data_IF_308254488404
#
_entry.id   IF_308254488404
#
_cell.length_a   1.000
_cell.length_b   1.000
_cell.length_c   1.000
_cell.angle_alpha   90.00
_cell.angle_beta   90.00
_cell.angle_gamma   90.00
#
_symmetry.space_group_name_H-M   'P 1'
#
loop_
_entity.id
_entity.type
_entity.pdbx_description
1 polymer ?
#
# COMPACT_ATOMS: atom_id res chain seq x y z
N UNK A 1 -11.35 -4.70 10.91
CA UNK A 1 -10.99 -4.52 9.54
C UNK A 1 -10.08 -4.60 9.21
N UNK A 2 -9.14 -5.32 7.98
CA UNK A 2 -7.13 -5.78 8.01
C UNK A 2 -6.97 -5.03 7.02
N UNK A 3 -6.91 -3.41 6.94
CA UNK A 3 -6.36 -2.62 5.80
C UNK A 3 -4.68 -2.69 5.55
N UNK A 4 -4.50 -3.23 4.99
CA UNK A 4 -3.08 -2.75 4.69
C UNK A 4 -2.23 -1.70 4.18
N UNK A 5 -1.52 -0.95 4.63
CA UNK A 5 -0.65 0.30 4.64
C UNK A 5 0.71 -0.16 4.00
N UNK A 6 0.95 -0.03 2.64
CA UNK A 6 2.85 -0.63 2.14
C UNK A 6 3.50 0.79 2.47
N UNK A 7 4.56 1.05 3.41
CA UNK A 7 5.20 2.11 3.40
C UNK A 7 6.72 1.59 3.07
N UNK A 8 7.82 2.50 3.41
CA UNK A 8 9.43 2.04 3.18
C UNK A 8 9.43 1.16 4.18
N UNK A 9 9.02 1.27 5.16
CA UNK A 9 9.51 0.04 6.57
C UNK A 9 8.85 -0.99 6.52
N UNK A 10 7.72 -1.36 5.49
CA UNK A 10 7.49 -2.38 5.12
C UNK A 10 5.47 -1.87 5.19
N UNK A 11 5.14 -3.56 4.95
CA UNK A 11 3.73 -3.47 5.24
C UNK A 11 2.96 -3.70 6.57
N UNK A 12 1.94 -2.12 6.78
CA UNK A 12 1.36 -2.48 8.27
C UNK A 12 0.02 -2.59 8.03
N UNK A 13 -0.56 -3.92 9.30
CA UNK A 13 -2.08 -3.72 8.96
C UNK A 13 -2.45 -2.59 10.02
N UNK A 14 -3.58 -1.99 9.72
CA UNK A 14 -4.27 -0.88 10.48
C UNK A 14 -5.86 -1.04 10.37
N UNK A 15 -6.35 -0.82 11.06
CA UNK A 15 -7.92 -0.56 11.00
C UNK A 15 -7.95 0.93 10.53
N UNK A 16 -8.69 1.08 9.78
CA UNK A 16 -9.47 1.74 8.66
C UNK A 16 -10.79 2.40 8.78
N UNK A 17 -11.19 3.09 9.45
CA UNK A 17 -12.73 3.58 9.49
C UNK A 17 -13.31 4.54 8.36
N UNK A 18 -13.57 4.50 7.22
CA UNK A 18 -14.42 5.53 6.56
C UNK A 18 -15.16 6.41 7.19
N UNK A 19 -15.43 7.52 6.43
CA UNK A 19 -16.48 8.62 7.11
C UNK A 19 -17.35 8.38 6.33
N UNK A 20 -18.86 8.02 7.09
CA UNK A 20 -19.75 8.02 5.80
C UNK A 20 -21.07 9.37 6.11
N UNK A 21 -20.61 10.17 6.64
CA UNK A 21 -21.59 11.56 6.57
C UNK A 21 -21.95 11.77 5.26
N UNK A 22 -23.43 12.87 5.28
CA UNK A 22 -24.22 13.05 4.18
C UNK A 22 -23.28 13.80 3.27
N UNK A 23 -22.67 14.40 3.39
CA UNK A 23 -21.50 15.56 2.75
C UNK A 23 -19.75 14.64 2.80
N UNK A 24 -19.66 13.46 3.29
CA UNK A 24 -17.93 12.52 3.11
C UNK A 24 -17.92 12.25 1.38
N UNK A 25 -16.64 12.65 1.17
CA UNK A 25 -16.28 12.49 -0.45
C UNK A 25 -16.21 11.40 -0.38
N UNK A 26 -15.91 10.48 -1.83
CA UNK A 26 -15.51 9.09 -2.01
C UNK A 26 -14.18 8.36 -1.10
N UNK A 27 -14.15 7.10 -0.43
CA UNK A 27 -13.21 6.65 0.07
C UNK A 27 -11.99 7.07 -0.67
N UNK A 28 -11.59 6.77 -1.90
CA UNK A 28 -10.56 6.92 -2.06
C UNK A 28 -9.89 8.22 -2.12
N UNK A 29 -11.11 9.36 -2.01
CA UNK A 29 -10.65 11.04 -2.09
C UNK A 29 -10.49 10.78 -0.16
N UNK A 30 -11.01 10.34 0.57
CA UNK A 30 -10.81 10.13 1.97
C UNK A 30 -9.29 9.52 1.91
N UNK A 31 -9.04 8.75 1.21
CA UNK A 31 -7.61 7.97 1.32
C UNK A 31 -6.67 8.79 0.91
N UNK A 32 -6.85 9.14 0.14
CA UNK A 32 -5.81 10.83 -0.60
C UNK A 32 -5.65 11.82 0.32
N UNK A 33 -6.45 12.17 1.04
CA UNK A 33 -6.49 13.48 2.04
C UNK A 33 -5.75 12.35 3.28
N UNK A 34 -5.93 11.53 3.44
CA UNK A 34 -5.06 11.20 4.60
C UNK A 34 -3.36 10.56 4.35
N UNK A 35 -2.70 10.70 2.74
CA UNK A 35 -1.73 10.40 2.15
C UNK A 35 -1.68 9.42 1.82
N UNK A 36 -2.75 8.67 1.88
CA UNK A 36 -2.70 6.94 1.26
C UNK A 36 -2.59 7.46 -0.20
N UNK A 37 -2.21 6.64 -0.78
CA UNK A 37 -2.36 5.75 -2.17
C UNK A 37 -3.11 4.93 -2.58
N UNK A 38 -4.67 4.78 -2.67
CA UNK A 38 -5.08 3.22 -2.87
C UNK A 38 -4.68 3.33 -4.05
N UNK A 39 -4.10 1.11 -3.64
CA UNK A 39 -3.35 0.24 -5.04
C UNK A 39 -4.54 0.05 -5.84
N UNK A 40 -5.92 -0.21 -5.45
CA UNK A 40 -6.82 -0.72 -6.72
C UNK A 40 -7.87 0.33 -6.48
N UNK A 41 -8.99 0.96 -7.07
CA UNK A 41 -10.14 1.84 -6.64
C UNK A 41 -11.38 1.02 -6.78
N UNK A 42 -11.19 -0.53 -7.05
CA UNK A 42 -12.59 -1.22 -6.54
C UNK A 42 -12.74 -2.19 -5.36
N UNK A 43 -11.17 -2.32 -4.68
CA UNK A 43 -10.80 -3.12 -3.23
C UNK A 43 -9.75 -2.10 -2.66
N UNK A 44 -10.64 -1.49 -1.94
CA UNK A 44 -9.94 -0.53 -0.87
C UNK A 44 -9.70 -0.69 0.08
N UNK A 45 -9.07 -2.26 -0.19
CA UNK A 45 -7.92 -3.39 1.28
C UNK A 45 -6.43 -2.75 1.72
N UNK A 46 -5.99 -1.90 0.32
CA UNK A 46 -4.41 -1.56 0.55
C UNK A 46 -4.38 -0.45 -0.05
N UNK A 47 -3.41 -0.14 0.61
CA UNK A 47 -3.19 1.25 0.05
C UNK A 47 -1.35 1.79 0.38
N UNK A 48 -0.93 2.13 -0.46
CA UNK A 48 0.44 3.17 0.18
C UNK A 48 0.79 4.03 -0.37
N UNK A 49 2.10 4.45 0.78
CA UNK A 49 2.45 5.94 0.82
C UNK A 49 2.71 6.35 -0.46
N UNK A 50 2.74 7.68 -0.43
CA UNK A 50 3.44 8.48 -1.27
C UNK A 50 4.80 8.62 -1.20
N UNK A 51 5.58 8.58 0.18
CA UNK A 51 6.86 7.81 0.01
C UNK A 51 7.58 6.86 -0.34
N UNK A 52 6.26 5.59 0.00
CA UNK A 52 6.90 4.28 -0.96
C UNK A 52 6.85 4.88 -2.32
N UNK A 53 5.95 5.25 -3.10
CA UNK A 53 5.90 5.48 -4.25
C UNK A 53 6.44 6.36 -5.10
N UNK A 54 7.47 7.45 -4.28
CA UNK A 54 8.82 8.07 -5.07
C UNK A 54 9.22 7.12 -4.53
N UNK A 55 9.92 5.99 -3.69
CA UNK A 55 11.23 5.56 -3.78
C UNK A 55 10.99 4.58 -5.18
N UNK A 56 9.99 3.98 -5.14
CA UNK A 56 9.57 3.14 -5.94
C UNK A 56 10.08 3.56 -7.35
N UNK A 57 9.50 4.83 -7.68
CA UNK A 57 9.42 5.18 -8.70
C UNK A 57 11.03 5.52 -9.08
N UNK A 58 11.67 6.10 -7.89
CA UNK A 58 13.94 6.47 -8.31
C UNK A 58 13.83 4.79 -8.01
N UNK A 59 13.53 3.82 -7.75
CA UNK A 59 14.63 2.54 -8.17
C UNK A 59 13.95 1.99 -9.51
N UNK A 60 12.63 1.93 -10.08
CA UNK A 60 12.52 1.37 -11.12
C UNK A 60 13.18 2.61 -12.14
N UNK A 61 13.27 4.15 -11.99
CA UNK A 61 13.71 4.56 -12.96
C UNK A 61 15.31 4.14 -12.90
N UNK A 62 16.49 4.23 -12.11
CA UNK A 62 17.79 3.97 -11.66
C UNK A 62 18.01 2.26 -12.28
N UNK A 63 17.14 1.52 -11.72
CA UNK A 63 18.22 0.52 -11.84
C UNK A 63 17.29 -0.66 -12.67
N UNK A 64 16.22 0.05 -13.52
CA UNK A 64 15.05 -1.14 -14.00
C UNK A 64 14.16 -1.99 -12.91
N UNK A 65 14.04 -1.50 -11.62
CA UNK A 65 13.58 -2.93 -10.82
C UNK A 65 12.20 -2.80 -10.73
N UNK A 66 12.01 -3.84 -11.40
CA UNK A 66 10.43 -4.77 -11.48
C UNK A 66 9.08 -4.65 -10.07
N UNK A 67 8.30 -3.79 -10.36
CA UNK A 67 6.87 -3.93 -9.32
C UNK A 67 7.17 -4.88 -8.76
N UNK A 68 7.34 -6.51 -9.26
CA UNK A 68 7.17 -7.89 -8.46
C UNK A 68 8.76 -7.73 -7.10
N UNK A 69 9.99 -7.40 -7.97
CA UNK A 69 10.87 -7.44 -6.96
C UNK A 69 10.87 -6.45 -5.98
N UNK A 70 10.77 -5.09 -6.49
CA UNK A 70 9.93 -3.97 -5.23
C UNK A 70 9.02 -4.78 -4.01
N UNK A 71 8.14 -5.52 -4.68
CA UNK A 71 7.06 -6.14 -3.56
C UNK A 71 7.96 -6.58 -2.61
N UNK A 72 8.51 -7.86 -2.96
CA UNK A 72 9.47 -9.13 -2.33
C UNK A 72 10.24 -8.47 -1.60
N UNK A 73 11.01 -7.11 -1.87
CA UNK A 73 11.98 -6.78 -1.10
C UNK A 73 10.82 -5.51 0.28
N UNK A 74 9.84 -5.69 0.07
CA UNK A 74 8.87 -5.06 1.28
C UNK A 74 8.12 -5.92 1.83
N UNK A 75 7.63 -7.19 1.21
CA UNK A 75 7.47 -8.19 1.88
C UNK A 75 8.58 -8.56 2.85
N UNK A 76 9.81 -8.70 2.68
CA UNK A 76 11.39 -9.59 3.52
C UNK A 76 11.29 -8.54 4.40
N UNK A 77 11.37 -6.54 4.31
CA UNK A 77 11.13 -5.44 4.76
C UNK A 77 10.23 -6.12 6.20
N UNK A 78 9.14 -6.65 6.31
CA UNK A 78 8.13 -6.57 7.10
C UNK A 78 8.17 -7.52 7.71
N UNK A 79 9.01 -9.11 6.78
CA UNK A 79 8.73 -10.31 7.72
C UNK A 79 10.06 -10.84 7.27
N UNK A 80 11.01 -10.40 7.81
CA UNK A 80 12.77 -11.00 7.45
C UNK A 80 12.66 -12.81 7.68
N UNK A 81 11.56 -12.87 8.69
CA UNK A 81 10.88 -14.70 8.97
C UNK A 81 10.19 -15.54 8.22
N UNK A 82 9.39 -14.91 7.44
CA UNK A 82 8.50 -15.53 6.18
C UNK A 82 6.99 -15.70 7.08
N UNK A 83 6.95 -15.49 8.47
CA UNK A 83 5.54 -15.86 9.45
C UNK A 83 4.44 -15.54 9.14
N UNK A 84 4.54 -14.26 9.18
CA UNK A 84 3.46 -13.51 8.58
C UNK A 84 3.37 -12.47 7.32
N UNK A 85 2.96 -13.10 6.52
CA UNK A 85 2.75 -12.21 5.31
C UNK A 85 1.54 -11.60 5.15
N UNK A 86 0.67 -10.50 4.85
CA UNK A 86 -0.66 -10.46 4.69
C UNK A 86 -0.92 -10.37 3.35
N UNK A 87 -1.95 -11.29 3.28
CA UNK A 87 -1.94 -11.97 1.93
C UNK A 87 -2.17 -10.86 0.74
N UNK A 88 -1.27 -9.85 0.01
CA UNK A 88 -1.97 -9.22 -1.44
C UNK A 88 -1.70 -9.86 -1.99
N UNK A 89 -2.84 -9.70 -3.25
CA UNK A 89 -2.95 -10.59 -4.25
C UNK A 89 -1.98 -10.07 -5.29
N UNK A 90 -0.85 -10.73 -6.30
CA UNK A 90 -0.33 -9.89 -6.71
C UNK A 90 -0.45 -9.37 -8.40
N UNK A 91 -1.84 -9.71 -8.29
CA UNK A 91 -2.65 -9.75 -9.65
C UNK A 91 -2.91 -7.73 -9.84
N UNK A 92 -2.67 -7.60 -8.58
CA UNK A 92 -3.58 -5.82 -8.11
C UNK A 92 -2.46 -4.50 -7.91
N UNK A 93 -1.25 -5.14 -8.71
CA UNK A 93 -0.06 -4.38 -8.39
C UNK A 93 0.23 -4.11 -10.47
#
# INVERSE_FOLDING_TARGET
DNFIVMDISGMHSIGLDFCNCEVAQSHDIQLLHARLFPATSSNLKTATTFRLLKHFYLLSTQVNVSGFHFYSMLERCTNNMGLDIPKVQPSQI
#
